data_IF_099669601271
#
_entry.id   IF_099669601271
#
_cell.length_a   1.000
_cell.length_b   1.000
_cell.length_c   1.000
_cell.angle_alpha   90.00
_cell.angle_beta   90.00
_cell.angle_gamma   90.00
#
_symmetry.space_group_name_H-M   'P 1'
#
loop_
_entity.id
_entity.type
_entity.pdbx_description
1 polymer ?
#
# COMPACT_ATOMS: atom_id res chain seq x y z
N UNK A 1 -5.85 36.88 -23.25
CA UNK A 1 -6.77 36.35 -23.96
C UNK A 1 -6.27 35.10 -23.21
N UNK A 2 -5.48 34.36 -24.32
CA UNK A 2 -5.02 33.34 -23.29
C UNK A 2 -5.07 32.60 -22.29
N UNK A 3 -4.08 33.72 -21.32
CA UNK A 3 -3.89 33.52 -19.68
C UNK A 3 -5.42 33.83 -18.94
N UNK A 4 -6.56 34.38 -19.70
CA UNK A 4 -7.51 34.99 -19.01
C UNK A 4 -8.17 33.25 -19.03
N UNK A 5 -8.78 32.84 -20.65
CA UNK A 5 -8.74 31.57 -20.46
C UNK A 5 -8.88 30.37 -19.28
N UNK A 6 -7.13 30.25 -19.39
CA UNK A 6 -6.62 29.60 -18.31
C UNK A 6 -7.12 29.70 -17.09
N UNK A 7 -7.14 30.57 -16.72
CA UNK A 7 -7.56 31.53 -15.29
C UNK A 7 -9.20 30.87 -15.39
N UNK A 8 -10.04 30.90 -16.13
CA UNK A 8 -10.96 30.43 -15.68
C UNK A 8 -11.15 28.79 -16.01
N UNK A 9 -10.63 28.37 -16.68
CA UNK A 9 -10.15 26.71 -16.65
C UNK A 9 -9.99 26.36 -14.99
N UNK A 10 -8.72 26.99 -14.77
CA UNK A 10 -8.28 27.06 -13.07
C UNK A 10 -9.74 27.20 -11.88
N UNK A 11 -10.38 27.86 -12.61
CA UNK A 11 -10.91 28.11 -11.14
C UNK A 11 -12.13 27.18 -11.46
N UNK A 12 -12.74 26.57 -12.29
CA UNK A 12 -13.57 25.65 -12.91
C UNK A 12 -13.27 24.31 -12.19
N UNK A 13 -11.91 24.29 -12.09
CA UNK A 13 -10.89 22.85 -11.54
C UNK A 13 -11.04 23.11 -9.87
N UNK A 14 -11.19 24.70 -9.58
CA UNK A 14 -11.10 25.10 -8.09
C UNK A 14 -12.65 24.85 -7.57
N UNK A 15 -13.75 25.05 -8.55
CA UNK A 15 -15.10 24.20 -8.12
C UNK A 15 -15.93 23.45 -8.74
N UNK A 16 -14.75 22.35 -9.02
CA UNK A 16 -15.40 20.93 -9.18
C UNK A 16 -16.89 21.35 -10.39
N UNK A 17 -16.28 22.22 -11.22
CA UNK A 17 -17.07 22.12 -12.21
C UNK A 17 -16.73 21.51 -13.47
N UNK A 18 -16.67 20.08 -13.56
CA UNK A 18 -16.78 19.25 -14.82
C UNK A 18 -16.88 19.80 -15.98
N UNK A 19 -18.26 20.10 -16.36
CA UNK A 19 -19.24 20.38 -17.44
C UNK A 19 -18.86 21.42 -17.96
N UNK A 20 -18.44 22.78 -17.09
CA UNK A 20 -17.82 23.83 -17.45
C UNK A 20 -16.17 23.55 -18.11
N UNK A 21 -15.14 23.03 -17.29
CA UNK A 21 -14.07 22.69 -17.63
C UNK A 21 -14.30 21.63 -18.87
N UNK A 22 -15.08 20.96 -19.43
CA UNK A 22 -15.79 19.81 -20.80
C UNK A 22 -15.33 20.89 -21.35
N UNK A 23 -17.01 21.91 -21.55
CA UNK A 23 -16.77 23.05 -22.30
C UNK A 23 -16.19 23.97 -23.11
N UNK A 24 -14.95 24.41 -21.79
CA UNK A 24 -14.21 25.24 -22.39
C UNK A 24 -12.99 24.41 -23.18
N UNK A 25 -12.60 23.01 -23.28
CA UNK A 25 -11.67 22.12 -23.64
C UNK A 25 -12.80 21.85 -25.47
N UNK A 26 -13.35 21.62 -25.15
CA UNK A 26 -14.35 21.34 -26.88
C UNK A 26 -14.44 22.56 -27.46
N UNK A 27 -14.53 23.86 -26.84
CA UNK A 27 -14.87 24.97 -27.74
C UNK A 27 -13.41 25.45 -28.17
N UNK A 28 -12.46 24.60 -27.63
CA UNK A 28 -10.59 25.22 -28.00
C UNK A 28 -10.50 26.50 -27.70
N UNK A 29 -11.40 27.38 -26.43
CA UNK A 29 -10.97 28.01 -26.07
C UNK A 29 -9.52 27.94 -24.67
N UNK A 30 -9.46 26.83 -24.39
CA UNK A 30 -8.46 26.03 -23.96
C UNK A 30 -7.94 24.98 -24.45
N UNK A 31 -6.89 24.74 -24.56
CA UNK A 31 -5.79 23.47 -24.65
C UNK A 31 -6.00 22.21 -23.83
N UNK A 32 -5.82 21.06 -23.89
CA UNK A 32 -5.78 20.20 -22.60
C UNK A 32 -4.63 20.37 -21.81
N UNK A 33 -3.64 20.72 -22.74
CA UNK A 33 -1.91 20.33 -21.85
C UNK A 33 -1.86 21.98 -21.68
N UNK A 34 -3.13 23.26 -22.01
CA UNK A 34 -2.79 24.48 -21.79
C UNK A 34 -1.83 25.06 -20.13
N UNK A 35 -0.96 25.94 -20.35
CA UNK A 35 0.07 26.00 -19.18
C UNK A 35 -0.08 27.56 -18.51
N UNK A 36 -0.19 27.67 -17.23
CA UNK A 36 0.02 29.17 -17.25
C UNK A 36 1.16 30.00 -17.04
N UNK A 37 1.05 31.03 -16.74
CA UNK A 37 2.40 31.64 -16.28
C UNK A 37 4.19 30.81 -16.05
N UNK A 38 3.84 30.26 -15.06
CA UNK A 38 4.53 29.37 -14.38
C UNK A 38 4.89 27.81 -14.97
N UNK A 39 4.54 27.17 -16.19
CA UNK A 39 4.65 26.30 -16.86
C UNK A 39 3.67 24.99 -16.30
N UNK A 40 2.61 25.35 -15.97
CA UNK A 40 1.54 24.60 -14.50
C UNK A 40 0.39 24.24 -15.66
N UNK A 41 0.09 22.97 -15.80
CA UNK A 41 -1.04 22.86 -17.00
C UNK A 41 -2.29 22.45 -15.71
N UNK A 42 -3.27 22.15 -16.54
CA UNK A 42 -4.52 22.14 -16.08
C UNK A 42 -4.79 20.74 -14.85
N UNK A 43 -3.61 19.75 -15.66
CA UNK A 43 -4.23 18.25 -14.54
C UNK A 43 -2.72 18.44 -13.37
N UNK A 44 -2.04 19.36 -13.65
CA UNK A 44 -0.95 20.14 -12.28
C UNK A 44 -1.77 20.58 -11.58
N UNK A 45 -2.46 21.39 -11.82
CA UNK A 45 -3.23 22.45 -11.00
C UNK A 45 -4.14 21.50 -10.17
N UNK A 46 -5.09 20.74 -11.11
CA UNK A 46 -6.12 19.78 -10.52
C UNK A 46 -5.29 18.41 -9.20
N UNK A 47 -4.17 18.17 -9.75
CA UNK A 47 -3.39 17.27 -8.40
C UNK A 47 -2.99 18.10 -7.65
N UNK A 48 -2.56 19.20 -7.97
CA UNK A 48 -2.30 19.72 -6.40
C UNK A 48 -3.09 20.41 -5.56
N UNK A 49 -4.26 20.84 -5.71
CA UNK A 49 -5.71 20.65 -5.33
C UNK A 49 -6.47 19.81 -5.02
N UNK A 50 -5.84 18.50 -5.06
CA UNK A 50 -6.49 17.29 -4.78
C UNK A 50 -7.45 16.98 -5.35
N UNK A 51 -8.09 17.44 -6.34
CA UNK A 51 -8.99 17.35 -7.06
C UNK A 51 -9.34 16.25 -8.20
N UNK A 52 -9.32 14.79 -7.22
CA UNK A 52 -9.89 13.07 -7.79
C UNK A 52 -10.65 13.60 -9.18
N UNK A 53 -11.75 13.83 -9.01
CA UNK A 53 -12.82 13.68 -10.07
C UNK A 53 -12.32 14.87 -11.40
N UNK A 54 -11.22 15.76 -11.30
CA UNK A 54 -11.34 16.83 -12.40
C UNK A 54 -9.85 15.84 -12.85
N UNK A 55 -8.64 15.66 -11.97
CA UNK A 55 -7.86 14.55 -12.10
C UNK A 55 -8.10 13.44 -13.45
N UNK A 56 -9.22 12.49 -12.72
CA UNK A 56 -9.40 11.74 -13.90
C UNK A 56 -10.39 12.19 -15.34
N UNK A 57 -11.41 13.17 -15.17
CA UNK A 57 -11.48 14.02 -16.14
C UNK A 57 -10.49 14.44 -17.22
N UNK A 58 -9.45 15.23 -16.78
CA UNK A 58 -8.44 15.63 -17.72
C UNK A 58 -7.51 14.77 -18.39
N UNK A 59 -7.47 13.52 -17.42
CA UNK A 59 -7.11 12.25 -17.91
C UNK A 59 -7.46 11.58 -19.18
N UNK A 60 -8.70 11.20 -18.71
CA UNK A 60 -10.21 10.63 -19.85
C UNK A 60 -9.68 11.22 -21.03
N UNK A 61 -9.77 13.02 -21.16
CA UNK A 61 -9.77 13.91 -22.07
C UNK A 61 -8.16 13.64 -22.76
N UNK A 62 -7.74 13.24 -22.20
CA UNK A 62 -6.03 12.96 -23.03
C UNK A 62 -5.16 13.75 -22.68
N UNK A 63 -5.55 14.47 -21.32
CA UNK A 63 -3.83 15.11 -21.11
C UNK A 63 -2.47 14.35 -20.62
N UNK A 64 -1.44 15.19 -20.94
CA UNK A 64 -0.55 14.15 -20.81
C UNK A 64 -0.24 14.34 -19.02
N UNK A 65 0.28 13.17 -18.77
CA UNK A 65 0.36 12.99 -17.23
C UNK A 65 1.51 13.59 -16.92
N UNK A 66 2.68 13.81 -18.03
CA UNK A 66 4.18 13.91 -17.69
C UNK A 66 3.92 15.39 -18.74
N UNK A 67 3.13 16.24 -19.25
CA UNK A 67 3.08 17.33 -19.30
C UNK A 67 3.62 18.26 -18.91
N UNK A 68 3.26 19.61 -19.12
CA UNK A 68 3.87 21.00 -18.29
C UNK A 68 5.52 21.59 -18.52
N UNK A 69 5.58 22.24 -18.11
CA UNK A 69 7.45 22.77 -18.07
C UNK A 69 7.41 24.11 -16.60
N UNK A 70 6.42 22.97 -15.71
CA UNK A 70 7.07 23.83 -14.09
C UNK A 70 8.42 24.64 -14.24
N UNK A 71 8.48 25.61 -13.74
CA UNK A 71 9.57 26.32 -13.81
C UNK A 71 10.93 25.87 -12.55
N UNK A 72 10.49 24.93 -11.74
CA UNK A 72 10.96 24.18 -10.99
C UNK A 72 10.91 22.16 -11.15
N UNK A 73 10.34 22.08 -12.05
CA UNK A 73 10.24 20.69 -12.92
C UNK A 73 9.74 19.75 -11.87
N UNK A 74 8.95 20.16 -11.25
CA UNK A 74 7.98 19.49 -10.73
C UNK A 74 6.65 18.81 -12.02
N UNK A 75 6.76 17.68 -11.98
CA UNK A 75 5.70 16.58 -12.62
C UNK A 75 4.43 17.02 -12.02
N UNK A 76 3.51 16.26 -12.74
CA UNK A 76 2.06 16.08 -11.71
C UNK A 76 2.13 15.23 -10.77
N UNK A 77 2.96 14.47 -11.09
CA UNK A 77 3.14 13.15 -9.78
C UNK A 77 3.56 13.97 -8.83
N UNK A 78 4.53 14.66 -8.79
CA UNK A 78 4.98 15.45 -7.54
C UNK A 78 3.99 16.08 -6.70
N UNK A 79 2.97 16.83 -7.86
CA UNK A 79 2.03 17.75 -7.16
C UNK A 79 0.92 16.76 -6.56
N UNK A 80 0.59 15.87 -6.89
CA UNK A 80 -0.33 14.95 -6.41
C UNK A 80 0.25 14.15 -5.00
N UNK A 81 1.20 13.87 -5.25
CA UNK A 81 2.33 13.49 -3.69
C UNK A 81 2.24 14.28 -2.32
N UNK A 82 2.36 16.03 -3.29
CA UNK A 82 2.31 16.81 -1.96
C UNK A 82 0.84 17.00 -1.54
N UNK A 83 -0.34 17.10 -2.24
CA UNK A 83 -1.70 17.04 -1.90
C UNK A 83 -2.14 15.69 -1.34
N UNK A 84 -1.11 14.44 -0.97
CA UNK A 84 -1.59 13.34 0.02
C UNK A 84 -2.68 12.40 -0.42
N UNK A 85 -3.31 12.78 -1.69
CA UNK A 85 -4.59 12.09 -2.49
C UNK A 85 -3.89 10.73 -3.00
N UNK A 86 -4.01 9.61 -2.14
CA UNK A 86 -3.79 8.01 -2.84
C UNK A 86 -3.72 7.53 -4.23
N UNK A 87 -5.73 7.97 -4.58
CA UNK A 87 -5.88 8.05 -5.23
C UNK A 87 -6.12 8.82 -6.38
N UNK A 88 -5.39 9.76 -6.79
CA UNK A 88 -4.87 10.72 -7.78
C UNK A 88 -3.35 10.04 -8.20
N UNK A 89 -2.51 9.80 -6.91
CA UNK A 89 -1.36 9.37 -7.60
C UNK A 89 -1.08 7.63 -8.27
N UNK A 90 -2.68 6.80 -8.30
CA UNK A 90 -2.75 5.53 -8.63
C UNK A 90 -3.35 6.06 -9.90
N UNK A 91 -4.17 6.97 -10.10
CA UNK A 91 -4.97 7.03 -11.30
C UNK A 91 -3.41 8.11 -12.22
N UNK A 92 -2.62 8.70 -11.93
CA UNK A 92 -1.55 9.16 -12.67
C UNK A 92 -0.33 8.24 -12.66
N UNK A 93 -0.66 7.22 -12.56
CA UNK A 93 0.86 5.95 -12.32
C UNK A 93 0.01 5.07 -13.49
N UNK A 94 -1.52 5.42 -13.56
CA UNK A 94 -2.28 3.98 -14.68
C UNK A 94 -2.08 4.49 -15.69
N UNK A 95 -2.05 6.18 -15.76
CA UNK A 95 -1.82 6.89 -17.30
C UNK A 95 -0.58 7.19 -17.38
N UNK A 96 0.37 6.43 -16.86
CA UNK A 96 1.83 6.54 -17.71
C UNK A 96 2.66 7.42 -16.88
N UNK A 97 2.57 8.30 -15.62
CA UNK A 97 3.65 8.90 -14.61
C UNK A 97 4.56 8.25 -14.56
N UNK A 98 5.88 9.17 -14.53
CA UNK A 98 7.10 8.59 -14.60
C UNK A 98 7.31 8.97 -13.06
N UNK A 99 7.52 7.68 -12.13
CA UNK A 99 7.72 7.77 -10.56
C UNK A 99 8.98 7.78 -10.14
N UNK A 100 10.19 8.15 -11.13
CA UNK A 100 11.46 8.29 -11.20
C UNK A 100 11.66 9.62 -11.65
N UNK A 101 11.06 10.34 -12.68
CA UNK A 101 10.74 11.79 -12.75
C UNK A 101 11.32 12.64 -11.55
N UNK A 102 12.62 13.38 -11.74
CA UNK A 102 12.71 14.19 -10.45
C UNK A 102 12.97 15.75 -10.76
N UNK A 103 12.71 16.06 -9.97
CA UNK A 103 12.49 18.20 -10.03
C UNK A 103 13.81 18.70 -9.38
N UNK A 104 13.53 19.99 -9.89
CA UNK A 104 14.93 20.84 -10.08
C UNK A 104 15.82 20.76 -8.76
N UNK A 105 15.67 20.01 -7.66
CA UNK A 105 16.28 19.95 -6.33
C UNK A 105 16.49 18.22 -5.95
N UNK A 106 16.70 17.82 -6.87
CA UNK A 106 16.90 16.54 -7.23
C UNK A 106 15.71 15.15 -6.53
N UNK A 107 14.81 15.75 -6.24
CA UNK A 107 13.78 14.87 -5.57
C UNK A 107 12.67 13.94 -6.61
N UNK A 108 12.42 13.01 -6.12
CA UNK A 108 11.04 12.04 -6.52
C UNK A 108 10.29 12.01 -6.28
N UNK A 109 8.89 12.28 -6.82
CA UNK A 109 7.62 12.28 -6.08
C UNK A 109 7.63 11.44 -4.73
N UNK A 110 7.64 10.55 -4.68
CA UNK A 110 7.65 9.69 -3.17
C UNK A 110 8.77 10.25 -2.15
N UNK A 111 9.88 10.77 -2.80
CA UNK A 111 10.83 11.54 -1.57
C UNK A 111 9.79 13.41 -1.07
N UNK A 112 9.10 13.55 -1.85
CA UNK A 112 8.34 14.85 -2.06
C UNK A 112 6.84 14.23 -0.67
N UNK A 113 6.32 13.25 -1.14
CA UNK A 113 5.55 12.53 -0.15
C UNK A 113 6.10 12.14 1.14
N UNK A 114 6.79 11.56 1.23
CA UNK A 114 7.83 12.19 2.77
C UNK A 114 7.95 12.74 3.26
N UNK A 115 8.49 13.80 2.53
CA UNK A 115 8.85 15.17 3.15
C UNK A 115 7.75 15.77 4.06
N UNK A 116 6.47 15.33 3.84
CA UNK A 116 4.94 16.21 4.03
C UNK A 116 4.81 14.95 5.02
N UNK A 117 5.11 13.84 4.72
CA UNK A 117 4.34 12.99 5.88
C UNK A 117 3.73 12.14 5.22
N UNK A 118 3.27 11.76 3.97
CA UNK A 118 2.39 11.24 3.07
C UNK A 118 2.61 9.58 2.79
N UNK A 119 2.83 9.05 4.00
CA UNK A 119 3.42 7.70 3.83
C UNK A 119 2.96 6.35 3.11
N UNK A 120 1.19 6.80 3.03
CA UNK A 120 0.35 5.41 2.38
C UNK A 120 1.11 6.29 0.45
N UNK A 121 1.24 7.70 -0.02
CA UNK A 121 1.22 7.47 -1.20
C UNK A 121 3.04 7.12 -1.50
N UNK A 122 4.00 7.44 -0.50
CA UNK A 122 5.13 6.49 -0.60
C UNK A 122 5.18 5.60 -0.91
N UNK A 123 4.08 4.42 -0.55
CA UNK A 123 4.02 3.35 -0.30
C UNK A 123 3.38 2.86 -1.75
N UNK A 124 2.45 3.50 -2.08
CA UNK A 124 1.92 3.31 -3.30
C UNK A 124 3.27 3.58 -4.76
N UNK A 125 3.38 4.81 -4.70
CA UNK A 125 4.73 4.91 -5.70
C UNK A 125 6.06 3.83 -5.89
N UNK A 126 6.72 3.83 -4.46
CA UNK A 126 7.65 2.94 -4.61
C UNK A 126 7.42 1.68 -4.56
N UNK A 127 6.05 0.95 -4.47
CA UNK A 127 5.46 -0.28 -4.76
C UNK A 127 4.43 -0.59 -6.57
N UNK A 128 4.86 0.76 -6.91
CA UNK A 128 3.78 0.41 -8.15
C UNK A 128 4.46 -0.56 -9.10
N UNK A 129 3.76 -1.22 -10.11
CA UNK A 129 3.96 -1.67 -11.32
C UNK A 129 2.61 -1.82 -12.03
N UNK A 130 2.86 -1.54 -13.37
CA UNK A 130 2.04 -1.28 -14.51
C UNK A 130 1.16 -2.86 -14.67
N UNK A 131 -0.14 -2.88 -15.07
CA UNK A 131 -0.81 -3.70 -15.24
C UNK A 131 -0.17 -5.15 -16.49
N UNK A 132 0.32 -4.12 -17.31
CA UNK A 132 0.91 -4.37 -18.64
C UNK A 132 2.35 -5.18 -18.66
N UNK A 133 3.00 -4.86 -17.31
CA UNK A 133 4.84 -5.87 -17.05
C UNK A 133 3.69 -7.14 -16.43
N UNK A 134 3.17 -7.70 -15.89
CA UNK A 134 1.89 -8.90 -15.42
C UNK A 134 1.47 -9.23 -16.73
N UNK A 135 0.75 -8.53 -17.52
CA UNK A 135 0.18 -9.11 -18.77
C UNK A 135 1.29 -9.80 -19.50
N UNK A 136 2.67 -9.54 -19.72
CA UNK A 136 3.63 -9.73 -20.54
C UNK A 136 3.80 -11.57 -20.56
N UNK A 137 3.42 -11.61 -19.08
CA UNK A 137 3.38 -13.63 -18.26
C UNK A 137 1.82 -14.21 -19.16
N UNK A 138 1.31 -13.17 -19.92
CA UNK A 138 0.01 -14.02 -20.32
C UNK A 138 0.18 -14.01 -21.86
N UNK A 139 1.07 -13.73 -22.73
CA UNK A 139 1.56 -14.46 -24.08
C UNK A 139 2.35 -15.60 -23.92
N UNK A 140 1.65 -16.62 -24.88
CA UNK A 140 2.20 -17.80 -25.19
C UNK A 140 3.53 -17.29 -26.22
N UNK A 141 4.58 -17.63 -25.88
CA UNK A 141 5.70 -17.17 -26.96
C UNK A 141 5.53 -18.60 -27.87
N UNK A 142 5.85 -18.65 -29.31
CA UNK A 142 5.91 -18.97 -30.19
C UNK A 142 6.29 -20.53 -30.23
N UNK A 143 7.53 -20.67 -28.87
CA UNK A 143 7.81 -22.09 -28.79
C UNK A 143 7.50 -22.75 -27.43
N UNK A 144 6.23 -22.08 -26.62
CA UNK A 144 5.87 -22.68 -25.54
C UNK A 144 4.17 -22.96 -25.83
N UNK A 145 3.89 -24.30 -25.21
CA UNK A 145 2.64 -24.68 -25.79
C UNK A 145 1.59 -24.16 -24.88
N UNK A 146 1.85 -23.47 -23.36
CA UNK A 146 1.20 -23.01 -22.50
C UNK A 146 1.86 -21.35 -21.74
N UNK A 147 1.36 -20.59 -21.91
CA UNK A 147 1.55 -19.24 -20.86
C UNK A 147 2.05 -19.31 -19.89
N UNK A 148 2.60 -18.60 -19.74
CA UNK A 148 3.23 -18.19 -17.72
C UNK A 148 2.47 -18.37 -16.94
N UNK A 149 0.67 -17.08 -16.72
CA UNK A 149 -0.06 -16.50 -16.49
C UNK A 149 -1.25 -16.93 -17.40
N UNK A 150 -2.05 -17.40 -17.02
CA UNK A 150 -3.00 -17.46 -17.78
C UNK A 150 -3.53 -15.53 -17.49
N UNK A 151 -4.26 -15.41 -18.70
CA UNK A 151 -4.93 -13.96 -18.93
C UNK A 151 -5.88 -13.16 -17.98
N UNK A 152 -6.57 -14.34 -17.55
CA UNK A 152 -7.73 -13.99 -16.51
C UNK A 152 -7.20 -13.55 -14.96
N UNK A 153 -6.06 -14.51 -14.74
CA UNK A 153 -5.23 -14.17 -13.44
C UNK A 153 -4.52 -13.35 -13.53
N UNK A 154 -4.16 -12.00 -14.56
CA UNK A 154 -3.48 -11.16 -14.45
C UNK A 154 -3.97 -9.97 -13.66
N UNK A 155 -4.99 -9.64 -14.14
CA UNK A 155 -6.20 -8.87 -12.80
C UNK A 155 -6.21 -9.04 -11.36
N UNK A 156 -5.81 -10.20 -11.06
CA UNK A 156 -5.76 -10.58 -9.30
C UNK A 156 -4.39 -10.45 -9.04
N UNK A 157 -2.99 -11.16 -9.60
CA UNK A 157 -1.93 -11.12 -9.73
C UNK A 157 -1.51 -9.47 -9.72
N UNK A 158 -2.09 -8.52 -9.99
CA UNK A 158 -1.68 -7.45 -10.36
C UNK A 158 -2.25 -6.75 -8.91
N UNK A 159 -3.27 -7.08 -8.61
CA UNK A 159 -4.11 -6.56 -7.46
C UNK A 159 -3.37 -7.36 -6.37
N UNK A 160 -2.48 -8.10 -6.29
CA UNK A 160 -2.09 -9.04 -5.14
C UNK A 160 -0.60 -8.43 -4.81
N UNK A 161 -0.05 -7.96 -5.80
CA UNK A 161 1.36 -7.87 -5.95
C UNK A 161 1.21 -6.09 -5.42
N UNK A 162 0.29 -5.27 -5.77
CA UNK A 162 0.27 -3.65 -5.73
C UNK A 162 -0.27 -3.71 -4.32
N UNK A 163 -0.69 -4.93 -2.73
CA UNK A 163 -0.76 -4.95 -1.60
C UNK A 163 0.50 -3.89 -0.99
N UNK A 164 0.09 -2.75 -0.11
CA UNK A 164 0.88 -2.20 0.32
C UNK A 164 1.25 -2.87 1.84
N UNK A 165 0.07 -3.38 2.64
CA UNK A 165 -0.23 -4.30 3.62
C UNK A 165 0.05 -5.77 3.49
N UNK A 166 1.63 -5.81 4.10
CA UNK A 166 2.58 -7.06 4.10
C UNK A 166 1.97 -7.96 5.38
N UNK A 167 0.99 -7.48 6.05
CA UNK A 167 0.48 -8.62 6.88
C UNK A 167 -0.10 -10.16 6.50
N UNK A 168 0.72 -11.11 7.06
CA UNK A 168 0.14 -12.56 6.35
C UNK A 168 -1.30 -12.61 6.27
N UNK A 169 -1.89 -12.18 7.29
CA UNK A 169 -3.21 -12.53 7.35
C UNK A 169 -3.94 -11.84 6.14
N UNK A 170 -3.76 -10.70 5.97
CA UNK A 170 -3.76 -9.49 5.34
C UNK A 170 -3.83 -9.81 3.78
N UNK A 171 -2.88 -10.36 3.42
CA UNK A 171 -2.31 -11.42 2.31
C UNK A 171 -3.00 -12.53 1.99
N UNK A 172 -3.26 -13.58 3.01
CA UNK A 172 -4.07 -14.56 2.86
C UNK A 172 -5.30 -14.26 2.66
N UNK A 173 -6.19 -13.38 2.99
CA UNK A 173 -7.64 -12.95 3.33
C UNK A 173 -7.27 -12.35 1.27
N UNK A 174 -6.20 -11.59 1.08
CA UNK A 174 -6.46 -10.82 -0.39
C UNK A 174 -6.56 -12.12 -1.68
N UNK A 175 -5.45 -13.11 -1.29
CA UNK A 175 -5.56 -14.70 -2.26
C UNK A 175 -7.14 -15.19 -1.70
N UNK A 176 -8.11 -15.23 -0.78
CA UNK A 176 -9.09 -16.43 -0.75
C UNK A 176 -10.15 -14.87 -1.56
N UNK A 177 -9.75 -13.73 -1.71
CA UNK A 177 -10.80 -12.74 -2.69
C UNK A 177 -10.91 -13.08 -4.43
N UNK A 178 -9.53 -13.68 -4.36
CA UNK A 178 -9.21 -13.61 -5.71
C UNK A 178 -9.00 -15.10 -6.28
N UNK A 179 -10.32 -15.72 -6.63
CA UNK A 179 -10.31 -17.23 -7.06
C UNK A 179 -9.31 -17.32 -8.34
N UNK A 180 -9.19 -16.60 -9.28
CA UNK A 180 -8.26 -16.80 -10.51
C UNK A 180 -6.85 -17.08 -9.76
N UNK A 181 -6.21 -16.63 -8.32
CA UNK A 181 -4.99 -16.31 -8.17
C UNK A 181 -4.68 -17.67 -7.39
N UNK A 182 -5.76 -18.23 -6.47
CA UNK A 182 -5.28 -19.22 -5.88
C UNK A 182 -5.37 -20.82 -6.68
N UNK A 183 -6.87 -20.63 -7.96
CA UNK A 183 -6.61 -21.41 -8.71
C UNK A 183 -5.49 -22.06 -9.75
N UNK A 184 -4.78 -21.04 -9.90
CA UNK A 184 -3.37 -20.65 -10.28
C UNK A 184 -2.08 -21.40 -9.41
N UNK A 185 -1.91 -21.43 -8.33
CA UNK A 185 -0.63 -21.20 -7.25
C UNK A 185 0.45 -21.29 -7.79
N UNK A 186 0.38 -22.83 -8.71
CA UNK A 186 2.03 -22.54 -9.29
C UNK A 186 2.39 -22.02 -10.21
N UNK A 187 1.69 -21.67 -10.62
CA UNK A 187 1.99 -20.33 -11.90
C UNK A 187 1.97 -19.16 -11.81
N UNK A 188 1.09 -18.58 -10.54
CA UNK A 188 1.40 -17.24 -9.57
C UNK A 188 2.91 -17.52 -9.00
N UNK A 189 2.79 -18.33 -8.53
CA UNK A 189 4.56 -18.62 -7.58
C UNK A 189 5.35 -18.54 -8.48
N UNK A 190 5.83 -19.11 -9.72
CA UNK A 190 6.78 -19.06 -11.15
C UNK A 190 6.65 -17.13 -11.16
N UNK A 191 5.56 -16.56 -11.43
CA UNK A 191 5.93 -15.21 -12.22
C UNK A 191 6.11 -14.49 -10.75
N UNK A 192 6.16 -14.41 -9.17
CA UNK A 192 6.51 -13.75 -8.56
C UNK A 192 7.89 -13.91 -8.20
N UNK A 193 8.52 -15.59 -8.30
CA UNK A 193 9.50 -15.41 -8.54
C UNK A 193 10.42 -14.61 -9.81
N UNK A 194 9.90 -14.71 -11.13
CA UNK A 194 10.24 -14.13 -12.40
C UNK A 194 10.24 -12.60 -12.06
N UNK A 195 9.20 -11.65 -11.44
CA UNK A 195 9.09 -10.82 -10.79
C UNK A 195 10.51 -10.25 -9.89
N UNK A 196 10.45 -10.88 -9.09
CA UNK A 196 11.60 -10.96 -8.34
C UNK A 196 12.58 -10.73 -8.77
N UNK A 197 13.49 -11.63 -9.58
CA UNK A 197 14.27 -11.59 -10.20
C UNK A 197 14.51 -10.60 -11.42
N UNK A 198 13.93 -9.91 -12.01
CA UNK A 198 13.65 -9.36 -13.35
C UNK A 198 14.04 -7.58 -12.29
N UNK A 199 13.73 -7.43 -11.26
CA UNK A 199 13.90 -6.55 -10.68
C UNK A 199 15.56 -6.32 -10.15
N UNK A 200 16.54 -7.42 -9.85
CA UNK A 200 17.76 -7.60 -9.86
C UNK A 200 18.52 -7.42 -11.06
N UNK A 201 17.88 -8.04 -12.58
CA UNK A 201 18.25 -7.91 -13.41
C UNK A 201 19.06 -6.21 -14.37
N UNK A 202 18.07 -5.58 -13.89
CA UNK A 202 18.13 -4.22 -14.16
C UNK A 202 19.27 -3.01 -14.11
N UNK A 203 20.71 -4.22 -13.74
CA UNK A 203 21.69 -3.65 -13.73
C UNK A 203 21.81 -2.31 -12.88
N UNK A 204 22.59 -1.22 -12.85
CA UNK A 204 22.71 -0.25 -11.51
C UNK A 204 20.91 0.28 -11.41
N UNK A 205 20.08 -0.27 -11.77
CA UNK A 205 18.72 0.36 -11.25
C UNK A 205 17.92 -0.89 -10.75
N UNK A 206 18.60 -1.84 -9.87
CA UNK A 206 18.58 -2.99 -9.64
C UNK A 206 17.27 -2.41 -7.87
N UNK A 207 16.08 -3.12 -8.25
CA UNK A 207 15.26 -2.72 -7.16
C UNK A 207 15.05 -3.70 -6.42
N UNK A 208 16.11 -3.66 -4.95
CA UNK A 208 16.06 -4.39 -4.17
C UNK A 208 15.15 -4.32 -3.24
N UNK A 209 14.60 -3.59 -3.10
CA UNK A 209 13.02 -3.56 -2.37
C UNK A 209 11.92 -4.27 -2.71
N UNK A 210 11.75 -3.95 -4.31
CA UNK A 210 10.73 -4.73 -4.62
C UNK A 210 10.90 -6.23 -5.23
N UNK A 211 12.36 -6.58 -5.10
CA UNK A 211 12.99 -8.02 -5.44
C UNK A 211 12.78 -8.67 -3.95
N UNK A 212 12.66 -8.02 -2.80
CA UNK A 212 12.48 -8.65 -1.71
C UNK A 212 10.70 -9.17 -1.27
N UNK A 213 10.13 -8.01 -1.75
CA UNK A 213 9.08 -7.89 -1.88
C UNK A 213 7.74 -9.16 -2.72
N UNK A 214 8.74 -9.53 -3.81
CA UNK A 214 8.20 -10.22 -4.38
C UNK A 214 8.40 -11.50 -3.96
N UNK A 215 9.62 -11.95 -3.81
CA UNK A 215 10.58 -13.07 -2.97
C UNK A 215 9.25 -13.38 -1.53
N UNK A 216 9.14 -12.07 -0.41
CA UNK A 216 8.14 -12.49 0.41
C UNK A 216 6.91 -13.34 -0.29
N UNK A 217 6.21 -12.49 -1.15
CA UNK A 217 4.97 -12.67 -1.44
C UNK A 217 4.71 -14.49 -2.24
N UNK A 218 6.06 -14.09 -2.66
CA UNK A 218 6.28 -16.24 -3.70
C UNK A 218 6.06 -16.83 -2.71
N UNK A 219 6.98 -16.81 -1.55
CA UNK A 219 7.17 -17.31 -0.57
C UNK A 219 5.88 -17.75 0.26
N UNK A 220 4.67 -16.83 0.68
CA UNK A 220 3.40 -17.29 1.05
C UNK A 220 2.51 -18.14 0.35
N UNK A 221 2.75 -17.74 -1.32
CA UNK A 221 1.74 -18.41 -2.11
C UNK A 221 2.60 -19.90 -2.38
N UNK A 222 3.39 -20.28 -2.43
CA UNK A 222 4.73 -20.78 -2.35
C UNK A 222 4.07 -22.31 -1.03
N UNK A 223 4.36 -21.56 0.21
CA UNK A 223 3.52 -22.20 1.78
C UNK A 223 2.49 -22.95 1.03
N UNK A 224 1.10 -22.22 0.80
CA UNK A 224 -0.06 -22.83 0.32
C UNK A 224 -0.31 -23.43 -0.73
N UNK A 225 0.54 -23.61 -1.65
CA UNK A 225 0.59 -24.46 -2.52
C UNK A 225 1.64 -25.92 -2.61
N UNK A 226 2.52 -25.87 -1.33
CA UNK A 226 2.85 -27.08 -1.05
C UNK A 226 1.31 -28.01 0.21
N UNK A 227 0.98 -27.21 0.84
CA UNK A 227 0.36 -27.40 1.55
C UNK A 227 -1.37 -28.07 0.69
N UNK A 228 -1.46 -27.23 -0.74
CA UNK A 228 -2.33 -28.22 -1.29
C UNK A 228 -2.07 -29.75 -2.18
N UNK A 229 -0.91 -29.47 -2.06
CA UNK A 229 -0.22 -30.96 -2.82
C UNK A 229 -0.02 -31.93 -1.61
N UNK A 230 0.06 -31.50 -0.19
CA UNK A 230 0.02 -32.18 1.15
C UNK A 230 -1.32 -33.20 1.12
N UNK A 231 -2.51 -32.14 0.88
CA UNK A 231 -3.65 -32.42 1.35
C UNK A 231 -4.69 -32.30 0.40
N UNK A 232 -4.70 -33.01 -0.83
CA UNK A 232 -5.35 -32.78 -2.03
C UNK A 232 -7.02 -32.62 -1.78
N UNK A 233 -7.09 -33.23 -0.47
CA UNK A 233 -8.71 -33.62 -0.41
C UNK A 233 -8.88 -32.36 0.50
N UNK A 234 -8.45 -31.29 1.03
CA UNK A 234 -8.69 -29.80 1.37
C UNK A 234 -8.75 -28.79 0.45
N UNK A 235 -9.74 -27.87 0.45
CA UNK A 235 -10.01 -26.53 -0.54
C UNK A 235 -8.58 -25.98 0.14
N UNK A 236 -8.29 -25.27 -1.06
CA UNK A 236 -7.43 -23.88 -0.77
C UNK A 236 -7.88 -23.12 0.10
N UNK A 237 -9.23 -22.81 0.24
CA UNK A 237 -9.89 -21.89 0.97
C UNK A 237 -9.80 -22.16 2.52
N UNK A 238 -9.83 -23.69 2.89
CA UNK A 238 -9.67 -24.08 3.98
C UNK A 238 -7.66 -24.07 4.86
N UNK A 239 -7.24 -24.36 3.75
CA UNK A 239 -5.79 -24.49 4.46
C UNK A 239 -5.93 -22.90 4.54
N UNK A 240 -5.97 -21.77 3.57
CA UNK A 240 -5.87 -20.56 4.24
C UNK A 240 -6.55 -20.16 5.48
N UNK A 241 -7.55 -20.71 5.84
CA UNK A 241 -8.13 -20.61 7.05
C UNK A 241 -7.66 -20.94 8.18
N UNK A 242 -6.92 -22.21 7.64
CA UNK A 242 -5.89 -22.80 8.97
C UNK A 242 -4.88 -22.13 8.85
N UNK A 243 -3.99 -21.60 8.10
CA UNK A 243 -2.73 -20.60 8.57
C UNK A 243 -3.60 -19.56 8.83
N UNK A 244 -4.41 -18.92 8.88
CA UNK A 244 -4.78 -17.30 9.39
C UNK A 244 -4.84 -17.75 10.94
N UNK A 245 -5.56 -18.75 11.15
CA UNK A 245 -5.87 -18.90 12.83
C UNK A 245 -4.18 -18.98 13.81
N UNK A 246 -3.69 -20.03 12.74
CA UNK A 246 -1.75 -19.98 13.33
C UNK A 246 -1.38 -18.58 13.44
N UNK A 247 -1.04 -17.39 12.28
CA UNK A 247 -0.85 -16.81 12.30
C UNK A 247 -1.40 -15.66 13.20
N UNK A 248 -2.90 -15.87 13.84
CA UNK A 248 -3.15 -14.98 15.12
C UNK A 248 -3.17 -15.75 16.38
N UNK A 249 -2.26 -16.66 16.52
CA UNK A 249 -2.25 -17.32 17.49
C UNK A 249 -1.01 -17.03 18.19
N UNK A 250 -1.43 -16.35 19.80
CA UNK A 250 -0.41 -15.58 20.70
C UNK A 250 0.20 -16.72 21.81
N UNK A 251 1.26 -16.28 22.04
CA UNK A 251 1.81 -17.60 23.12
C UNK A 251 1.14 -16.70 24.21
N UNK A 252 0.88 -17.76 25.50
CA UNK A 252 0.21 -17.27 26.45
C UNK A 252 1.02 -16.49 27.65
N UNK A 253 2.46 -16.44 27.59
CA UNK A 253 3.13 -15.76 28.92
C UNK A 253 3.48 -14.45 28.35
N UNK A 254 3.69 -13.80 27.15
CA UNK A 254 4.06 -12.70 26.82
C UNK A 254 2.93 -11.75 25.51
N UNK A 255 2.26 -12.63 25.04
CA UNK A 255 1.20 -12.46 23.89
C UNK A 255 2.13 -12.36 22.26
N UNK A 256 3.04 -12.54 22.22
CA UNK A 256 4.00 -13.05 21.05
C UNK A 256 3.78 -13.86 20.19
N UNK A 257 3.44 -13.17 18.97
CA UNK A 257 3.03 -13.83 17.78
C UNK A 257 3.70 -14.90 17.19
N UNK A 258 4.69 -16.36 17.51
CA UNK A 258 5.81 -17.32 16.92
C UNK A 258 5.78 -17.42 16.09
N UNK A 259 4.44 -17.77 15.74
CA UNK A 259 4.20 -18.63 14.17
C UNK A 259 4.67 -17.97 13.13
N UNK A 260 3.97 -16.28 13.11
CA UNK A 260 3.60 -15.63 12.20
C UNK A 260 5.46 -14.66 12.17
N UNK A 261 6.07 -14.95 13.47
CA UNK A 261 7.39 -14.09 13.61
C UNK A 261 8.29 -15.26 12.87
N UNK A 262 7.88 -15.79 13.16
CA UNK A 262 8.90 -17.30 12.57
C UNK A 262 8.72 -17.16 11.01
N UNK A 263 7.30 -17.60 10.80
CA UNK A 263 6.78 -17.57 8.90
C UNK A 263 8.16 -16.28 7.95
N UNK A 264 7.94 -15.19 8.74
CA UNK A 264 8.46 -14.51 8.10
C UNK A 264 10.15 -14.18 8.42
N UNK A 265 10.32 -14.54 9.68
CA UNK A 265 12.11 -15.05 9.98
C UNK A 265 12.69 -15.60 8.61
N UNK A 266 12.06 -17.29 8.38
CA UNK A 266 12.06 -17.78 7.57
C UNK A 266 11.65 -16.96 5.53
N UNK A 267 11.00 -16.56 5.53
CA UNK A 267 10.83 -16.28 4.31
C UNK A 267 12.06 -15.25 4.01
N UNK A 268 12.19 -14.42 4.95
CA UNK A 268 14.17 -13.24 4.55
C UNK A 268 15.20 -14.86 4.70
N UNK A 269 15.38 -15.52 5.14
CA UNK A 269 16.34 -16.33 4.96
C UNK A 269 16.57 -17.04 3.62
N UNK A 270 15.63 -17.25 3.04
CA UNK A 270 15.14 -18.12 1.75
C UNK A 270 15.34 -16.78 0.95
N UNK A 271 15.29 -15.34 1.01
CA UNK A 271 16.04 -14.64 -0.12
C UNK A 271 17.22 -14.95 -0.60
N UNK A 272 17.26 -15.18 -1.95
CA UNK A 272 18.59 -15.49 -2.94
C UNK A 272 19.58 -14.53 -2.93
N UNK A 273 19.20 -12.81 -3.12
CA UNK A 273 19.86 -12.44 -3.38
C UNK A 273 20.62 -11.58 -1.81
N UNK A 274 21.67 -12.56 -1.14
CA UNK A 274 21.98 -12.69 0.30
C UNK A 274 23.37 -11.21 0.01
N UNK A 275 23.97 -11.00 -1.23
CA UNK A 275 25.01 -9.68 -1.09
C UNK A 275 24.12 -8.29 -1.33
N UNK A 276 23.24 -8.14 -1.24
CA UNK A 276 22.33 -6.58 -1.30
C UNK A 276 22.11 -6.47 -0.24
N UNK A 277 22.50 -5.00 0.16
CA UNK A 277 22.63 -3.87 1.25
C UNK A 277 21.46 -4.11 2.13
N UNK A 278 20.13 -4.28 1.87
CA UNK A 278 18.79 -4.67 2.22
C UNK A 278 19.05 -5.86 2.98
N UNK A 279 19.09 -6.90 2.34
CA UNK A 279 19.12 -8.32 3.14
C UNK A 279 20.35 -7.99 4.45
N UNK A 280 21.29 -7.95 3.98
CA UNK A 280 22.37 -7.53 5.45
C UNK A 280 21.79 -7.18 6.48
N UNK A 281 21.00 -5.75 6.17
CA UNK A 281 21.03 -5.03 7.40
C UNK A 281 19.72 -5.41 7.93
N UNK A 282 18.86 -6.13 7.00
CA UNK A 282 17.10 -6.39 7.47
C UNK A 282 17.96 -7.87 7.95
N UNK A 283 18.71 -8.57 8.02
CA UNK A 283 19.03 -10.05 8.81
C UNK A 283 19.65 -9.58 10.32
N UNK A 284 20.88 -8.32 10.17
CA UNK A 284 21.48 -8.02 11.39
C UNK A 284 20.01 -7.23 12.15
N UNK A 285 19.14 -7.01 12.12
CA UNK A 285 17.90 -6.40 12.94
C UNK A 285 17.29 -7.55 13.21
N UNK A 286 17.07 -8.81 12.41
CA UNK A 286 16.33 -10.02 13.01
C UNK A 286 17.19 -11.04 13.96
N UNK A 287 18.82 -10.81 13.92
CA UNK A 287 19.23 -11.28 15.03
C UNK A 287 19.82 -10.80 16.31
N UNK A 288 18.85 -9.84 16.59
CA UNK A 288 19.19 -9.53 18.13
C UNK A 288 18.01 -9.98 18.85
N UNK A 289 18.38 -10.26 19.80
CA UNK A 289 18.03 -10.82 21.23
C UNK A 289 16.25 -10.84 21.37
N UNK A 290 15.69 -11.76 21.27
CA UNK A 290 14.56 -11.89 21.37
C UNK A 290 13.55 -10.93 22.33
N UNK A 291 14.56 -10.77 23.54
CA UNK A 291 13.52 -9.51 24.72
C UNK A 291 13.67 -8.06 23.90
N UNK A 292 14.52 -7.59 23.41
CA UNK A 292 14.14 -6.66 22.39
C UNK A 292 14.48 -6.28 20.75
N UNK A 293 13.96 -7.40 20.62
CA UNK A 293 13.83 -7.32 19.11
C UNK A 293 12.71 -7.32 18.42
N UNK A 294 12.17 -6.33 17.66
CA UNK A 294 10.97 -6.04 17.24
C UNK A 294 10.37 -6.98 16.12
N UNK A 295 9.02 -7.36 16.33
CA UNK A 295 8.36 -7.73 15.33
C UNK A 295 9.26 -8.08 14.25
N UNK A 296 9.35 -8.91 13.10
CA UNK A 296 9.84 -9.25 12.05
C UNK A 296 8.71 -8.75 10.93
N UNK A 297 8.03 -8.96 11.23
CA UNK A 297 6.40 -8.01 10.41
C UNK A 297 7.28 -6.35 10.06
N UNK A 298 6.94 -6.09 11.45
CA UNK A 298 7.41 -4.52 11.66
C UNK A 298 8.67 -3.82 10.41
N UNK A 299 9.97 -5.19 11.03
CA UNK A 299 11.32 -5.06 10.24
C UNK A 299 10.65 -5.09 8.95
N UNK A 300 10.42 -5.99 8.07
CA UNK A 300 10.02 -6.16 6.88
C UNK A 300 9.37 -5.38 6.26
N UNK A 301 7.92 -4.65 7.09
CA UNK A 301 7.12 -3.46 6.50
C UNK A 301 7.62 -1.77 6.76
N UNK A 302 8.79 -1.60 7.71
CA UNK A 302 9.20 -0.75 7.13
C UNK A 302 10.51 -0.79 5.85
N UNK A 303 11.26 -1.74 5.87
CA UNK A 303 11.80 -2.13 5.21
C UNK A 303 11.26 -1.67 3.56
N UNK A 304 10.50 -1.97 3.60
CA UNK A 304 9.51 -2.44 2.03
C UNK A 304 8.50 -1.29 1.53
N UNK A 305 8.27 -0.26 2.78
CA UNK A 305 7.07 0.40 2.44
C UNK A 305 7.85 1.78 2.81
N UNK A 306 9.22 1.85 3.59
CA UNK A 306 9.76 2.85 4.32
C UNK A 306 9.44 2.88 5.52
N UNK A 307 10.39 3.45 6.25
CA UNK A 307 10.37 3.87 7.88
C UNK A 307 9.73 4.91 7.79
N UNK A 308 8.71 5.15 9.17
CA UNK A 308 7.63 5.69 9.72
C UNK A 308 8.15 6.37 10.93
N UNK A 309 8.12 7.69 10.88
CA UNK A 309 8.86 8.31 12.26
C UNK A 309 7.39 8.26 13.27
N UNK A 310 6.15 8.32 13.39
CA UNK A 310 4.90 8.42 14.25
C UNK A 310 3.87 7.11 13.71
N UNK A 311 3.65 6.43 14.26
CA UNK A 311 2.63 5.28 13.75
C UNK A 311 1.87 5.55 14.65
N UNK A 312 0.32 5.51 14.68
CA UNK A 312 -0.90 5.66 15.57
C UNK A 312 -1.28 4.05 15.70
N UNK A 313 -1.35 3.36 16.75
CA UNK A 313 -2.21 2.27 17.20
C UNK A 313 -3.18 1.80 15.90
N UNK A 314 -3.44 2.45 15.22
CA UNK A 314 -5.20 2.46 14.71
C UNK A 314 -4.51 1.29 13.62
N UNK A 315 -4.17 0.13 14.13
CA UNK A 315 -4.39 -0.83 12.74
C UNK A 315 -5.38 -2.19 12.83
N UNK A 316 -5.88 -2.72 12.51
CA UNK A 316 -6.90 -4.07 12.70
C UNK A 316 -5.79 -4.91 13.24
N UNK A 317 -6.72 -5.22 14.56
CA UNK A 317 -6.07 -6.65 15.22
C UNK A 317 -5.82 -7.83 14.46
N UNK A 318 -6.41 -7.75 13.41
CA UNK A 318 -6.50 -9.13 12.53
C UNK A 318 -5.81 -9.32 11.23
N UNK A 319 -5.36 -8.17 10.83
CA UNK A 319 -4.58 -8.03 9.00
C UNK A 319 -3.65 -6.74 9.05
N UNK A 320 -4.11 -5.90 10.20
CA UNK A 320 -2.96 -4.99 10.41
C UNK A 320 -2.97 -3.98 9.33
N UNK A 321 -4.64 -4.23 8.77
CA UNK A 321 -5.14 -2.73 7.73
C UNK A 321 -4.91 -1.46 9.11
N UNK A 322 -4.65 -0.56 8.07
CA UNK A 322 -4.26 0.95 8.62
C UNK A 322 -5.76 1.72 8.68
N UNK A 323 -5.56 2.89 9.27
CA UNK A 323 -6.56 3.84 9.21
C UNK A 323 -7.65 2.75 9.79
N UNK A 324 -8.20 2.56 10.65
CA UNK A 324 -9.63 2.01 11.43
C UNK A 324 -10.24 2.56 12.27
N UNK A 325 -11.69 3.24 11.26
CA UNK A 325 -12.13 3.73 12.15
C UNK A 325 -13.16 2.82 13.07
N UNK A 326 -13.15 1.99 13.06
CA UNK A 326 -14.33 0.90 13.80
C UNK A 326 -13.66 0.14 14.86
N UNK A 327 -13.70 0.37 15.95
CA UNK A 327 -13.51 0.08 17.52
C UNK A 327 -14.57 -1.44 18.11
N UNK A 328 -13.93 -2.07 18.55
CA UNK A 328 -15.22 -2.95 19.73
C UNK A 328 -15.73 -1.70 20.41
N UNK A 329 -17.11 -2.45 20.62
CA UNK A 329 -18.45 -1.95 21.07
C UNK A 329 -18.41 -2.28 22.26
N UNK A 330 -17.87 -3.00 23.02
CA UNK A 330 -17.64 -3.58 23.98
C UNK A 330 -16.10 -2.75 24.81
N UNK A 331 -14.79 -3.36 24.24
CA UNK A 331 -13.84 -2.71 25.00
C UNK A 331 -13.33 -1.35 24.39
N UNK A 332 -13.81 -0.89 23.23
CA UNK A 332 -13.46 0.13 22.62
C UNK A 332 -11.97 0.76 22.42
N UNK A 333 -11.52 -0.18 23.08
CA UNK A 333 -9.53 -0.32 22.44
C UNK A 333 -9.27 -1.13 21.35
N UNK A 334 -9.90 -2.12 21.02
CA UNK A 334 -9.47 -3.49 19.89
C UNK A 334 -10.23 -2.59 18.53
N UNK A 335 -9.43 -2.54 17.49
CA UNK A 335 -9.96 -2.32 16.24
C UNK A 335 -9.88 -3.13 15.07
N UNK A 336 -11.03 -3.49 14.47
CA UNK A 336 -11.11 -4.18 12.98
C UNK A 336 -11.86 -3.54 11.91
N UNK A 337 -10.82 -3.77 10.56
CA UNK A 337 -11.35 -2.91 9.49
C UNK A 337 -13.13 -3.38 8.77
N UNK A 338 -12.96 -4.92 9.08
CA UNK A 338 -14.72 -5.35 8.92
C UNK A 338 -15.21 -5.91 10.01
N UNK A 339 -16.73 -6.62 9.61
CA UNK A 339 -16.98 -7.74 10.52
C UNK A 339 -16.47 -9.22 10.31
N UNK A 340 -15.63 -9.72 9.58
CA UNK A 340 -14.90 -11.10 9.14
C UNK A 340 -13.60 -11.14 9.91
N UNK A 341 -12.96 -9.69 10.07
CA UNK A 341 -11.35 -9.31 10.95
C UNK A 341 -11.92 -10.12 12.29
N UNK A 342 -13.33 -9.18 12.38
CA UNK A 342 -13.42 -9.08 13.84
C UNK A 342 -13.59 -11.17 14.07
N UNK A 343 -14.76 -11.77 14.04
CA UNK A 343 -15.01 -12.81 13.56
C UNK A 343 -13.63 -13.90 14.06
N UNK A 344 -13.31 -13.56 12.94
CA UNK A 344 -11.38 -14.21 12.58
C UNK A 344 -10.93 -14.43 14.07
N UNK A 345 -10.32 -12.93 14.89
CA UNK A 345 -10.12 -12.82 16.22
C UNK A 345 -10.53 -12.89 17.31
N UNK A 346 -12.41 -12.89 16.82
CA UNK A 346 -12.81 -12.97 18.46
C UNK A 346 -12.76 -14.34 19.40
N UNK A 347 -12.13 -15.24 19.06
CA UNK A 347 -11.90 -16.73 19.62
C UNK A 347 -10.33 -16.22 20.56
N UNK A 348 -9.82 -15.31 20.43
CA UNK A 348 -8.64 -14.39 21.34
C UNK A 348 -8.85 -13.29 21.74
N UNK A 349 -9.90 -12.72 21.43
CA UNK A 349 -10.22 -11.38 21.88
C UNK A 349 -11.09 -10.96 23.14
N UNK A 350 -12.27 -12.13 23.14
CA UNK A 350 -13.20 -12.51 23.94
C UNK A 350 -12.66 -12.69 25.26
N UNK A 351 -11.15 -13.80 25.36
CA UNK A 351 -10.97 -13.84 26.58
C UNK A 351 -10.24 -12.41 27.30
N UNK A 352 -9.63 -11.44 26.68
CA UNK A 352 -9.49 -9.98 26.81
C UNK A 352 -10.36 -8.83 27.04
N UNK A 353 -11.30 -8.99 26.22
CA UNK A 353 -12.15 -7.97 25.87
C UNK A 353 -11.92 -7.39 27.39
N UNK A 354 -13.28 -8.39 28.24
CA UNK A 354 -13.48 -7.69 30.08
C UNK A 354 -12.34 -7.06 30.36
N UNK A 355 -11.46 -7.20 30.33
CA UNK A 355 -9.99 -6.55 31.16
C UNK A 355 -9.68 -5.59 30.25
N UNK A 356 -9.85 -5.64 29.03
CA UNK A 356 -9.52 -3.97 28.27
C UNK A 356 -10.59 -3.20 28.29
N UNK A 357 -11.82 -3.48 28.69
CA UNK A 357 -12.58 -2.55 29.05
C UNK A 357 -12.80 -1.90 30.38
N UNK A 358 -12.55 -2.57 31.04
CA UNK A 358 -12.09 -2.25 32.11
C UNK A 358 -10.81 -0.91 32.31
N UNK A 359 -9.88 -1.49 31.92
CA UNK A 359 -8.73 -0.69 31.40
C UNK A 359 -9.21 0.53 30.91
N UNK A 360 -10.22 0.45 29.54
CA UNK A 360 -10.34 1.98 28.89
C UNK A 360 -11.32 2.63 29.97
N UNK A 361 -11.84 2.45 30.72
CA UNK A 361 -13.57 3.07 31.91
C UNK A 361 -12.11 3.71 32.37
N UNK A 362 -11.06 2.75 33.15
CA UNK A 362 -10.47 3.42 34.11
C UNK A 362 -9.30 4.87 33.70
N UNK A 363 -9.09 4.93 32.13
CA UNK A 363 -8.44 5.55 31.63
C UNK A 363 -9.30 6.94 31.02
N UNK A 364 -10.63 6.58 30.81
CA UNK A 364 -11.66 8.09 30.82
C UNK A 364 -11.93 8.62 32.10
N UNK A 365 -11.96 8.13 33.52
CA UNK A 365 -12.19 8.60 34.44
C UNK A 365 -10.80 9.43 34.45
N UNK A 366 -9.84 8.72 34.51
CA UNK A 366 -8.20 9.62 34.61
C UNK A 366 -8.42 11.12 33.63
N UNK A 367 -8.73 10.80 32.78
CA UNK A 367 -9.08 12.06 31.74
C UNK A 367 -9.90 13.15 31.98
N UNK A 368 -11.17 12.63 32.53
CA UNK A 368 -12.23 13.49 33.10
C UNK A 368 -11.94 14.29 34.29
N UNK A 369 -11.08 13.61 35.43
CA UNK A 369 -10.41 14.03 36.60
C UNK A 369 -9.07 15.03 36.07
N UNK A 370 -8.63 14.77 35.41
CA UNK A 370 -7.78 15.94 34.63
C UNK A 370 -7.82 17.00 34.14
N UNK A 371 -8.66 16.92 33.37
CA UNK A 371 -9.31 18.04 32.74
C UNK A 371 -10.25 18.71 33.62
N UNK A 372 -11.07 18.46 34.58
CA UNK A 372 -11.70 19.20 35.94
C UNK A 372 -10.71 19.56 36.31
N UNK A 373 -9.45 19.45 36.68
CA UNK A 373 -8.59 19.91 38.10
C UNK A 373 -7.83 21.00 37.03
N UNK A 374 -7.73 20.95 35.64
CA UNK A 374 -7.15 22.01 34.68
C UNK A 374 -8.41 23.33 35.01
N UNK A 375 -9.87 22.97 34.61
CA UNK A 375 -10.40 23.75 34.99
C UNK A 375 -10.58 24.85 35.81
N UNK A 376 -10.55 23.96 37.09
CA UNK A 376 -10.54 24.33 38.48
C UNK A 376 -9.15 25.20 38.57
N UNK A 377 -7.83 25.20 37.91
CA UNK A 377 -6.77 26.03 38.16
C UNK A 377 -7.28 27.31 37.23
N UNK A 378 -7.70 27.04 35.86
CA UNK A 378 -8.04 28.38 35.35
C UNK A 378 -9.37 29.27 36.24
N UNK A 379 -9.98 28.80 36.41
CA UNK A 379 -11.07 29.78 37.33
C UNK A 379 -10.93 30.19 38.38
N UNK A 380 -9.52 29.81 39.09
CA UNK A 380 -8.75 30.34 40.16
C UNK A 380 -7.40 31.09 40.06
N UNK A 381 -7.37 31.88 38.45
CA UNK A 381 -6.83 32.84 38.25
C UNK A 381 -7.92 34.03 37.88
#
# INVERSE_FOLDING_TARGET
MISENINKAIEKINNNDSTGLQELIKSQEVGIDSEDEHGMTLLQHAAFKGKKDMCQLLLDLGADPNGGHHEHQYSTLHFAALSGNLDICQQLLQYGSKPDAINSVGRTAAQMAAFVGNHMVVSIINNFIPRTDIELYTATPNDQNESKLPPAAAPALHKFVMQVNLHPVHLLLTIQKLPMLYENLAKVKNVLELLSENQMKRGREANEILSLKYHYLRFLVERIAKEQHQHPEKSVVDLINQYIKAFLKQRPSDGFPEFLDNFIRESVRTFPFKETTIFRQLLVNLSKTKQDSPLALNLLTSCINGQRGFQDDDSCATCGQEKVASKCSVCKSVQYCNRDCQKLHWSIHKKECDKLAKQFKNLEIKSQDSENKTIDQEASK
#
